data_IF_993906289197
#
_entry.id   IF_993906289197
#
_cell.length_a   1.000
_cell.length_b   1.000
_cell.length_c   1.000
_cell.angle_alpha   90.00
_cell.angle_beta   90.00
_cell.angle_gamma   90.00
#
_symmetry.space_group_name_H-M   'P 1'
#
loop_
_entity.id
_entity.type
_entity.pdbx_description
1 polymer ?
#
# COMPACT_ATOMS: atom_id res chain seq x y z
N UNK A 1 -14.63 -18.16 4.47
CA UNK A 1 -13.72 -16.93 4.15
C UNK A 1 -12.23 -17.20 4.63
N UNK A 2 -11.26 -17.33 3.50
CA UNK A 2 -9.97 -17.33 3.55
C UNK A 2 -9.46 -16.18 4.97
N UNK A 3 -8.59 -16.67 5.85
CA UNK A 3 -8.84 -15.82 6.61
C UNK A 3 -7.30 -14.96 6.48
N UNK A 4 -7.15 -13.62 6.18
CA UNK A 4 -6.05 -13.12 5.72
C UNK A 4 -4.54 -13.27 7.16
N UNK A 5 -3.53 -13.56 5.79
CA UNK A 5 -2.50 -14.43 6.85
C UNK A 5 -2.09 -13.20 7.69
N UNK A 6 -1.73 -13.83 9.33
CA UNK A 6 -1.69 -12.81 9.99
C UNK A 6 -0.21 -12.21 10.00
N UNK A 7 -0.21 -10.88 10.62
CA UNK A 7 0.70 -9.55 10.74
C UNK A 7 2.05 -10.35 10.36
N UNK A 8 2.14 -10.76 11.60
CA UNK A 8 3.30 -11.64 12.32
C UNK A 8 4.01 -12.55 11.63
N UNK A 9 2.90 -13.25 10.64
CA UNK A 9 3.98 -14.47 9.84
C UNK A 9 4.45 -13.36 8.07
N UNK A 10 3.87 -12.45 8.11
CA UNK A 10 4.21 -11.58 6.74
C UNK A 10 5.64 -11.08 7.13
N UNK A 11 6.93 -11.77 6.23
CA UNK A 11 7.99 -11.72 6.84
C UNK A 11 8.37 -10.75 5.05
N UNK A 12 7.94 -11.12 4.45
CA UNK A 12 8.31 -9.96 2.79
C UNK A 12 7.10 -9.45 2.61
N UNK A 13 7.48 -8.19 1.35
CA UNK A 13 6.32 -7.26 1.38
C UNK A 13 7.12 -7.44 -0.30
N UNK A 14 6.43 -7.56 -1.39
CA UNK A 14 7.27 -7.09 -2.99
C UNK A 14 6.28 -6.45 -3.22
N UNK A 15 7.15 -5.18 -3.93
CA UNK A 15 6.60 -4.09 -4.53
C UNK A 15 6.70 -4.62 -6.19
N UNK A 16 5.53 -4.33 -6.83
CA UNK A 16 5.27 -4.83 -8.28
C UNK A 16 4.78 -3.85 -8.81
N UNK A 17 5.36 -3.08 -9.93
CA UNK A 17 4.87 -2.19 -10.65
C UNK A 17 3.24 -2.45 -11.29
N UNK A 18 2.10 -1.69 -11.20
CA UNK A 18 1.31 -1.82 -11.47
C UNK A 18 0.83 -2.54 -12.64
N UNK A 19 1.53 -1.88 -13.56
CA UNK A 19 0.78 -1.85 -15.10
C UNK A 19 2.17 -2.62 -16.05
N UNK A 20 2.87 -3.34 -15.12
CA UNK A 20 4.24 -4.30 -15.90
C UNK A 20 4.05 -5.52 -15.63
N UNK A 21 3.67 -6.40 -16.71
CA UNK A 21 2.85 -7.46 -16.98
C UNK A 21 4.57 -8.94 -16.69
N UNK A 22 5.14 -8.14 -16.77
CA UNK A 22 6.21 -9.52 -16.27
C UNK A 22 6.48 -9.16 -14.79
N UNK A 23 6.68 -8.04 -14.18
CA UNK A 23 7.02 -7.55 -12.92
C UNK A 23 6.04 -8.71 -11.84
N UNK A 24 4.47 -8.70 -12.89
CA UNK A 24 3.82 -9.44 -12.19
C UNK A 24 3.45 -10.50 -12.00
N UNK A 25 3.71 -11.44 -13.65
CA UNK A 25 4.37 -12.55 -13.21
C UNK A 25 5.13 -13.01 -12.39
N UNK A 26 6.38 -12.37 -12.62
CA UNK A 26 7.73 -12.66 -11.55
C UNK A 26 7.60 -12.65 -10.12
N UNK A 27 5.80 -11.67 -9.61
CA UNK A 27 5.69 -11.72 -8.27
C UNK A 27 4.71 -13.04 -8.04
N UNK A 28 4.28 -13.22 -8.76
CA UNK A 28 3.43 -14.90 -8.85
C UNK A 28 3.79 -16.40 -8.95
N UNK A 29 4.97 -16.13 -9.03
CA UNK A 29 6.32 -16.97 -8.90
C UNK A 29 7.03 -16.89 -7.89
N UNK A 30 6.73 -15.56 -7.20
CA UNK A 30 7.80 -15.31 -5.70
C UNK A 30 7.69 -15.92 -4.82
N UNK A 31 8.08 -15.61 -3.42
CA UNK A 31 7.99 -16.40 -2.25
C UNK A 31 7.67 -15.64 -1.61
N UNK A 32 7.54 -14.44 -1.79
CA UNK A 32 6.78 -13.07 -1.47
C UNK A 32 5.54 -13.65 -0.42
N UNK A 33 5.53 -13.45 1.06
CA UNK A 33 3.99 -12.79 1.59
C UNK A 33 3.33 -12.35 1.45
N UNK A 34 3.66 -11.25 0.92
CA UNK A 34 2.64 -10.08 0.40
C UNK A 34 2.96 -9.08 -0.87
N UNK A 35 2.26 -9.32 -1.58
CA UNK A 35 2.45 -8.50 -3.37
C UNK A 35 1.65 -7.25 -3.63
N UNK A 36 2.35 -6.23 -3.64
CA UNK A 36 1.94 -4.99 -3.58
C UNK A 36 2.13 -4.26 -5.08
N UNK A 37 0.47 -4.52 -5.40
CA UNK A 37 0.51 -3.74 -7.04
C UNK A 37 0.75 -2.09 -6.54
N UNK A 38 1.60 -1.80 -7.23
CA UNK A 38 2.29 -0.22 -7.12
C UNK A 38 2.01 1.23 -7.87
N UNK A 39 1.06 1.81 -7.68
CA UNK A 39 0.46 2.88 -8.16
C UNK A 39 0.96 3.90 -8.33
N UNK A 40 1.95 4.48 -7.57
CA UNK A 40 2.85 5.77 -7.33
C UNK A 40 3.98 5.92 -8.17
N UNK A 41 4.83 5.17 -7.70
CA UNK A 41 6.32 5.61 -8.13
C UNK A 41 6.34 4.43 -9.21
N UNK A 42 5.89 3.63 -9.47
CA UNK A 42 6.21 2.67 -10.31
C UNK A 42 5.05 2.20 -11.22
N UNK A 43 4.52 3.68 -11.71
CA UNK A 43 3.10 3.26 -12.41
C UNK A 43 3.08 4.82 -12.91
N UNK A 44 3.60 5.08 -14.29
CA UNK A 44 3.33 6.12 -15.13
C UNK A 44 1.75 6.34 -15.31
N UNK A 45 1.65 7.65 -15.47
CA UNK A 45 0.63 8.02 -15.61
C UNK A 45 -0.51 7.29 -16.68
N UNK A 46 0.17 7.36 -17.76
CA UNK A 46 -0.89 6.77 -19.10
C UNK A 46 -1.13 5.23 -18.54
N UNK A 47 -0.55 4.34 -17.82
CA UNK A 47 -0.63 3.06 -17.59
C UNK A 47 -1.32 3.12 -16.61
N UNK A 48 -1.93 4.17 -15.41
CA UNK A 48 -2.59 3.77 -14.54
C UNK A 48 -4.43 3.13 -14.60
N UNK A 49 -4.96 3.56 -15.74
CA UNK A 49 -5.97 3.12 -16.34
C UNK A 49 -5.69 1.58 -16.23
N UNK A 50 -4.95 1.28 -17.22
CA UNK A 50 -5.04 -0.42 -17.55
C UNK A 50 -4.64 -0.95 -16.15
N UNK A 51 -3.52 -0.31 -15.15
CA UNK A 51 -3.22 -1.13 -14.02
C UNK A 51 -4.55 -1.11 -13.51
N UNK A 52 -5.40 -0.47 -13.28
CA UNK A 52 -6.85 -0.58 -12.35
C UNK A 52 -7.36 -1.93 -13.09
N UNK A 53 -7.81 -1.66 -14.40
CA UNK A 53 -8.54 -2.71 -15.31
C UNK A 53 -7.87 -3.85 -15.19
N UNK A 54 -6.84 -4.50 -15.10
CA UNK A 54 -6.12 -6.05 -14.77
C UNK A 54 -6.09 -5.96 -13.08
N UNK A 55 -6.44 -5.11 -12.31
CA UNK A 55 -6.32 -5.15 -11.07
C UNK A 55 -7.06 -6.24 -10.50
N UNK A 56 -8.36 -6.60 -10.68
CA UNK A 56 -9.50 -7.69 -10.51
C UNK A 56 -8.56 -9.14 -10.19
N UNK A 57 -7.78 -9.28 -11.50
CA UNK A 57 -7.39 -10.50 -11.88
C UNK A 57 -5.93 -10.58 -10.95
N UNK A 58 -5.07 -9.55 -11.39
CA UNK A 58 -3.80 -9.58 -10.20
C UNK A 58 -4.27 -10.17 -8.66
N UNK A 59 -5.60 -9.45 -8.31
CA UNK A 59 -5.41 -9.40 -6.82
C UNK A 59 -6.31 -10.82 -6.46
N UNK A 60 -7.01 -11.30 -7.45
CA UNK A 60 -7.51 -12.46 -7.47
C UNK A 60 -6.26 -14.00 -7.51
N UNK A 61 -5.25 -13.62 -8.35
CA UNK A 61 -4.30 -14.67 -8.43
C UNK A 61 -3.04 -14.74 -7.44
N UNK A 62 -2.79 -13.79 -6.60
CA UNK A 62 -2.12 -13.47 -5.61
C UNK A 62 -2.53 -13.92 -4.87
N UNK A 63 -3.95 -13.84 -4.09
CA UNK A 63 -4.76 -14.59 -3.07
C UNK A 63 -5.18 -16.07 -3.18
N UNK A 64 -5.20 -16.55 -4.54
CA UNK A 64 -5.18 -18.07 -5.01
C UNK A 64 -3.91 -18.61 -4.52
N UNK A 65 -3.02 -17.72 -4.49
CA UNK A 65 -1.66 -18.81 -4.58
C UNK A 65 -1.11 -18.26 -3.27
N UNK A 66 -2.39 -17.66 -2.20
CA UNK A 66 -1.99 -17.74 -0.42
C UNK A 66 -0.90 -16.22 -0.47
N UNK A 67 -0.97 -15.45 -1.10
CA UNK A 67 -0.37 -14.20 -1.01
C UNK A 67 -1.31 -13.67 -0.13
N UNK A 68 -1.07 -12.36 0.57
CA UNK A 68 -1.92 -11.13 0.80
C UNK A 68 -1.81 -10.07 -0.42
N UNK A 69 -2.52 -9.80 -1.00
CA UNK A 69 -2.32 -9.03 -2.04
C UNK A 69 -2.76 -7.81 -1.26
N UNK A 70 -2.09 -6.41 -1.55
CA UNK A 70 -2.19 -5.22 -1.49
C UNK A 70 -1.86 -4.22 -2.38
N UNK A 71 -2.71 -2.75 -2.56
CA UNK A 71 -2.14 -2.01 -3.89
C UNK A 71 -1.67 -0.98 -2.47
N UNK A 72 -0.83 -0.07 -3.31
CA UNK A 72 -0.27 1.55 -2.84
C UNK A 72 -0.90 2.21 -3.56
N UNK A 73 -1.97 3.16 -3.37
CA UNK A 73 -2.70 4.00 -4.14
C UNK A 73 -2.05 5.34 -4.43
N UNK A 74 -1.96 6.41 -5.20
CA UNK A 74 -1.66 7.46 -5.46
C UNK A 74 -2.35 8.17 -3.91
N UNK A 75 -1.54 9.32 -3.35
CA UNK A 75 -1.72 10.20 -2.28
C UNK A 75 -3.54 10.25 -2.85
N UNK A 76 -4.33 10.58 -1.38
CA UNK A 76 -5.56 11.02 -1.80
C UNK A 76 -6.05 12.39 -1.84
N UNK A 77 -5.04 13.13 -2.41
CA UNK A 77 -4.77 14.46 -2.72
C UNK A 77 -4.77 14.48 -4.23
N UNK A 78 -4.07 13.13 -4.51
CA UNK A 78 -4.08 12.95 -5.97
C UNK A 78 -5.11 12.84 -7.06
N UNK A 79 -6.16 13.16 -8.28
CA UNK A 79 -7.30 12.54 -8.44
C UNK A 79 -7.27 10.86 -8.72
N UNK A 80 -6.46 10.26 -8.71
CA UNK A 80 -5.62 8.92 -9.50
C UNK A 80 -6.28 8.25 -7.80
N UNK A 81 -5.75 9.02 -6.76
CA UNK A 81 -6.08 8.16 -5.37
C UNK A 81 -7.10 7.53 -4.99
N UNK A 82 -7.96 8.17 -5.53
CA UNK A 82 -9.48 7.79 -5.09
C UNK A 82 -9.74 6.85 -6.09
N UNK A 83 -9.43 6.95 -7.37
CA UNK A 83 -9.76 5.76 -8.27
C UNK A 83 -8.95 4.80 -8.21
N UNK A 84 -7.89 4.67 -7.99
CA UNK A 84 -7.40 3.44 -6.97
C UNK A 84 -7.35 2.93 -6.05
N UNK A 85 -8.08 3.72 -5.02
CA UNK A 85 -8.67 3.29 -3.68
C UNK A 85 -10.05 2.02 -4.38
N UNK A 86 -10.61 3.00 -5.28
CA UNK A 86 -12.27 2.04 -5.69
C UNK A 86 -11.73 1.07 -6.10
N UNK A 87 -10.65 1.03 -7.36
CA UNK A 87 -10.80 -0.34 -7.90
C UNK A 87 -9.83 -1.22 -7.02
N UNK A 88 -8.80 -1.12 -5.75
CA UNK A 88 -8.81 -1.97 -4.81
C UNK A 88 -9.78 -2.89 -4.27
N UNK A 89 -10.61 -1.80 -4.10
CA UNK A 89 -11.50 -2.30 -2.72
C UNK A 89 -12.72 -3.07 -3.43
N UNK A 90 -13.10 -2.72 -4.61
CA UNK A 90 -13.92 -3.42 -5.56
C UNK A 90 -13.37 -4.64 -6.22
N UNK A 91 -11.52 -4.83 -6.58
CA UNK A 91 -11.17 -5.59 -6.77
C UNK A 91 -11.01 -7.02 -5.26
N UNK A 92 -11.74 -6.64 -3.94
CA UNK A 92 -11.21 -7.22 -2.71
C UNK A 92 -10.04 -7.53 -2.66
N UNK A 93 -8.93 -6.43 -2.69
CA UNK A 93 -7.87 -6.12 -1.98
C UNK A 93 -7.69 -6.50 0.14
N UNK A 94 -6.86 -7.10 0.38
CA UNK A 94 -6.49 -7.58 1.66
C UNK A 94 -6.00 -6.21 2.54
N UNK A 95 -5.00 -5.38 1.80
CA UNK A 95 -4.43 -4.34 2.21
C UNK A 95 -4.20 -3.26 1.28
N UNK A 96 -4.34 -2.04 2.26
CA UNK A 96 -4.18 -0.79 1.00
C UNK A 96 -2.95 0.41 1.81
N UNK A 97 -2.13 0.28 1.21
CA UNK A 97 -1.10 1.15 1.64
C UNK A 97 -1.08 2.96 1.07
N UNK A 98 -1.08 4.10 2.11
CA UNK A 98 -0.88 4.82 1.67
C UNK A 98 0.50 5.67 1.71
N UNK A 99 0.64 6.31 0.51
CA UNK A 99 2.25 7.11 0.39
C UNK A 99 1.92 8.16 1.30
N UNK A 100 3.24 8.76 1.42
CA UNK A 100 3.97 10.43 2.12
C UNK A 100 2.73 10.32 3.50
N UNK A 101 1.98 9.15 4.21
CA UNK A 101 1.33 9.44 5.47
C UNK A 101 1.88 10.48 6.24
N UNK A 102 1.73 11.90 6.43
CA UNK A 102 2.48 13.01 7.11
C UNK A 102 1.81 13.22 8.18
N UNK A 103 0.63 13.27 8.42
CA UNK A 103 -0.36 13.53 9.25
C UNK A 103 -1.90 12.92 10.06
N UNK A 104 -1.96 12.85 10.52
CA UNK A 104 -2.98 12.10 11.34
C UNK A 104 -4.56 11.85 10.43
N UNK A 105 -4.81 13.20 10.08
CA UNK A 105 -6.11 13.19 9.19
C UNK A 105 -6.29 12.41 8.10
N UNK A 106 -4.71 12.28 7.37
CA UNK A 106 -4.79 11.74 5.86
C UNK A 106 -5.00 10.21 6.66
N UNK A 107 -4.91 9.58 7.39
CA UNK A 107 -5.58 8.33 7.98
C UNK A 107 -6.64 8.15 8.36
N UNK A 108 -7.36 8.98 8.73
CA UNK A 108 -9.12 9.39 8.97
C UNK A 108 -9.95 9.25 7.88
N UNK A 109 -8.95 10.23 6.80
CA UNK A 109 -9.49 10.67 5.62
C UNK A 109 -9.62 9.04 4.69
N UNK A 110 -8.62 8.25 4.87
CA UNK A 110 -8.44 7.03 4.09
C UNK A 110 -9.73 6.08 4.84
N UNK A 111 -9.29 5.68 6.00
CA UNK A 111 -10.58 4.94 7.15
C UNK A 111 -11.68 5.21 6.60
N UNK A 112 -12.10 6.80 6.57
CA UNK A 112 -13.92 7.22 5.75
C UNK A 112 -13.75 6.40 4.38
N UNK A 113 -13.00 6.69 3.58
CA UNK A 113 -13.31 6.44 2.25
C UNK A 113 -13.33 4.87 1.87
N UNK A 114 -12.23 4.35 3.03
CA UNK A 114 -12.37 2.67 2.26
C UNK A 114 -13.90 2.16 3.27
N UNK A 115 -14.28 2.63 4.44
CA UNK A 115 -15.31 2.40 4.56
C UNK A 115 -16.78 2.58 4.05
N UNK A 116 -16.96 3.72 2.95
CA UNK A 116 -17.59 3.89 2.31
C UNK A 116 -17.95 2.89 1.01
N UNK A 117 -16.15 2.81 0.87
CA UNK A 117 -16.44 1.94 -0.84
C UNK A 117 -16.48 0.52 0.11
N UNK A 118 -16.64 -0.01 1.09
CA UNK A 118 -16.42 -0.88 1.48
C UNK A 118 -18.28 -1.33 1.90
N UNK A 119 -19.25 -0.26 1.96
CA UNK A 119 -20.35 -0.48 2.45
C UNK A 119 -20.79 -0.55 0.44
N UNK A 120 -20.37 0.17 -0.10
CA UNK A 120 -20.84 0.46 -1.51
C UNK A 120 -20.66 -0.86 -2.25
N UNK A 121 -19.32 -1.52 -2.28
CA UNK A 121 -19.24 -2.78 -2.84
C UNK A 121 -19.76 -3.89 -2.31
N UNK A 122 -20.54 -3.82 -1.22
CA UNK A 122 -20.80 -4.82 -0.39
C UNK A 122 -19.76 -5.86 0.01
N UNK A 123 -19.01 -5.57 1.32
CA UNK A 123 -17.80 -6.05 1.58
C UNK A 123 -18.15 -5.79 3.03
N UNK A 124 -17.75 -6.85 3.56
CA UNK A 124 -17.42 -6.50 5.49
C UNK A 124 -17.06 -5.82 5.77
N UNK A 125 -17.46 -4.44 6.49
CA UNK A 125 -17.19 -3.39 7.29
C UNK A 125 -15.58 -4.16 7.72
N UNK A 126 -14.70 -3.04 8.06
CA UNK A 126 -13.24 -3.43 8.61
C UNK A 126 -12.70 -4.93 7.98
N UNK A 127 -12.71 -4.86 6.70
CA UNK A 127 -12.28 -6.13 5.84
C UNK A 127 -10.78 -6.02 5.05
N UNK A 128 -10.54 -4.59 4.85
CA UNK A 128 -9.25 -4.10 4.50
C UNK A 128 -8.57 -3.50 5.39
N UNK A 129 -7.23 -4.09 5.32
CA UNK A 129 -6.23 -3.65 6.02
C UNK A 129 -5.64 -1.86 5.54
N UNK A 130 -4.73 -1.45 6.41
CA UNK A 130 -4.03 0.05 6.05
C UNK A 130 -2.97 0.23 6.98
N UNK A 131 -1.72 0.40 5.63
CA UNK A 131 -0.62 0.32 6.07
C UNK A 131 -0.24 1.89 5.78
N UNK A 132 0.35 2.85 6.55
CA UNK A 132 1.24 3.59 6.52
C UNK A 132 2.22 3.87 5.55
N UNK A 133 2.73 4.49 4.83
CA UNK A 133 4.01 4.55 4.40
C UNK A 133 4.83 6.10 5.06
N UNK A 134 5.59 5.83 6.04
CA UNK A 134 6.37 6.84 6.58
C UNK A 134 7.87 7.14 5.90
N UNK A 135 7.57 8.33 4.85
CA UNK A 135 8.65 8.33 3.89
C UNK A 135 9.00 9.77 4.36
N UNK A 136 8.47 10.13 4.95
CA UNK A 136 8.94 12.06 5.08
C UNK A 136 9.61 12.63 6.63
N UNK A 137 10.30 13.60 6.76
CA UNK A 137 10.85 14.15 7.80
C UNK A 137 9.17 14.37 9.02
N UNK A 138 8.40 14.79 8.40
CA UNK A 138 6.99 15.38 9.29
C UNK A 138 6.34 14.20 9.46
N UNK A 139 6.43 13.27 8.37
CA UNK A 139 6.04 11.85 8.98
C UNK A 139 6.19 11.00 9.88
N UNK A 140 7.60 10.93 9.83
CA UNK A 140 8.17 10.52 11.26
C UNK A 140 8.28 11.19 12.39
N UNK A 141 8.31 12.50 11.97
CA UNK A 141 7.65 13.51 13.99
C UNK A 141 6.57 13.08 14.38
N UNK A 142 5.69 12.48 13.02
CA UNK A 142 4.18 12.66 13.38
C UNK A 142 3.52 10.83 13.63
N UNK A 143 4.92 10.33 13.35
CA UNK A 143 4.88 8.58 13.53
C UNK A 143 3.41 8.30 14.55
N UNK A 144 3.56 8.16 15.81
CA UNK A 144 3.12 7.67 17.36
C UNK A 144 1.68 8.19 16.69
N UNK A 145 1.65 9.72 16.67
CA UNK A 145 0.25 9.73 16.16
C UNK A 145 -1.23 9.60 14.99
N UNK A 146 -0.02 9.12 14.02
CA UNK A 146 -0.71 8.45 12.95
C UNK A 146 -0.69 7.18 12.84
N UNK A 147 -0.10 6.35 13.99
CA UNK A 147 0.07 4.72 14.26
C UNK A 147 -1.37 4.77 15.31
N UNK A 148 -1.29 5.34 16.50
CA UNK A 148 -2.01 5.11 17.40
C UNK A 148 -3.82 4.74 17.26
N UNK A 149 -3.92 4.95 16.52
CA UNK A 149 -5.16 5.25 15.97
C UNK A 149 -6.42 3.55 15.84
N UNK A 150 -5.62 2.58 15.50
CA UNK A 150 -6.50 2.54 14.24
C UNK A 150 -6.95 0.81 14.22
N UNK A 151 -7.76 0.57 14.35
CA UNK A 151 -8.27 -0.91 14.44
C UNK A 151 -8.31 -1.42 12.84
N UNK A 152 -7.79 -0.56 11.45
CA UNK A 152 -7.41 -0.76 10.35
C UNK A 152 -6.19 -0.69 10.07
N UNK A 153 -5.37 -0.23 11.05
CA UNK A 153 -3.88 0.13 10.81
C UNK A 153 -2.63 -0.97 11.29
N UNK A 154 -2.24 -1.91 10.86
CA UNK A 154 -1.91 -3.74 10.96
C UNK A 154 -0.29 -3.31 11.00
N UNK A 155 0.30 -2.36 10.67
CA UNK A 155 1.59 -1.89 10.42
C UNK A 155 2.06 -0.69 9.68
N UNK A 156 3.23 -0.32 9.33
CA UNK A 156 3.87 0.33 9.22
C UNK A 156 4.97 0.25 8.03
N UNK A 157 5.15 0.87 6.79
CA UNK A 157 6.30 1.08 5.59
C UNK A 157 6.82 2.46 6.06
N UNK A 158 8.59 2.22 6.34
CA UNK A 158 9.58 3.20 6.02
C UNK A 158 9.95 3.10 5.20
N UNK A 159 9.96 4.16 4.24
CA UNK A 159 10.61 4.30 2.74
C UNK A 159 11.57 5.07 2.66
N UNK A 160 13.11 4.47 2.82
CA UNK A 160 14.74 4.79 3.73
C UNK A 160 14.88 6.09 2.74
N UNK A 161 14.98 5.76 1.18
CA UNK A 161 15.28 6.53 0.44
C UNK A 161 14.23 7.72 0.46
N UNK A 162 13.36 8.07 0.11
CA UNK A 162 12.68 9.23 -0.13
C UNK A 162 12.75 10.02 1.63
N UNK A 163 12.93 9.02 3.02
CA UNK A 163 12.89 9.86 4.18
C UNK A 163 14.40 10.26 3.87
N UNK A 164 15.71 9.66 3.39
CA UNK A 164 16.86 10.68 2.89
C UNK A 164 16.75 11.67 2.21
N UNK A 165 15.92 11.97 1.12
CA UNK A 165 15.68 12.99 0.40
C UNK A 165 15.30 13.78 1.55
N UNK A 166 13.96 13.54 1.78
CA UNK A 166 13.10 14.99 2.73
C UNK A 166 13.88 15.44 4.05
N UNK A 167 15.21 14.34 4.59
CA UNK A 167 16.12 14.94 5.41
C UNK A 167 17.36 15.51 5.03
N UNK A 168 17.30 15.80 3.53
CA UNK A 168 18.59 16.55 3.09
C UNK A 168 19.27 15.78 3.00
N UNK A 169 19.68 14.30 3.88
CA UNK A 169 20.57 13.52 3.83
C UNK A 169 21.62 13.44 2.78
N UNK A 170 22.87 13.28 2.47
CA UNK A 170 23.66 12.51 1.77
C UNK A 170 23.76 11.20 1.33
N UNK A 171 23.59 10.24 0.45
CA UNK A 171 23.69 9.10 0.23
C UNK A 171 25.13 8.61 -0.02
N UNK A 172 25.43 7.72 0.62
CA UNK A 172 26.68 7.50 0.97
C UNK A 172 26.84 6.07 1.15
N UNK A 173 27.87 5.43 0.86
CA UNK A 173 27.93 4.09 0.44
C UNK A 173 28.09 2.97 1.72
N UNK A 174 28.25 3.52 2.82
CA UNK A 174 28.56 2.77 4.14
C UNK A 174 27.05 2.96 4.78
N UNK A 175 25.63 3.50 4.22
CA UNK A 175 24.63 3.44 4.67
C UNK A 175 23.88 3.55 6.10
N UNK A 176 25.19 4.47 6.81
CA UNK A 176 24.80 4.43 8.44
C UNK A 176 24.06 5.13 8.66
N UNK A 177 23.02 5.59 8.22
CA UNK A 177 21.86 6.17 8.27
C UNK A 177 20.34 5.72 8.38
N UNK A 178 20.58 4.33 7.61
CA UNK A 178 19.85 3.18 7.64
C UNK A 178 20.13 2.26 8.59
N UNK A 179 21.08 2.36 9.67
CA UNK A 179 21.11 1.39 10.65
C UNK A 179 21.13 1.85 11.84
N UNK A 180 19.86 2.48 11.88
CA UNK A 180 19.59 3.11 13.41
C UNK A 180 18.12 2.43 13.98
#
# INVERSE_FOLDING_TARGET
MNKIRPIHLRRSWLFVGAATENHIDEANESSADVCIQEFEDFCVPERREFARKIMPEVIATWKKRGKVAAVRINPLEDPDGIKDLRAAISANVDTVLLPKANYPYQIDKLINCVTELEKEFGKEINSTEIVPNIEQAIGLENALSILEKKQRVVASLVASEDMSVSLKSPRNKTSKILNY
#
